data_IF_344941299822
#
_entry.id   IF_344941299822
#
_cell.length_a   1.000
_cell.length_b   1.000
_cell.length_c   1.000
_cell.angle_alpha   90.00
_cell.angle_beta   90.00
_cell.angle_gamma   90.00
#
_symmetry.space_group_name_H-M   'P 1'
#
loop_
_entity.id
_entity.type
_entity.pdbx_description
1 polymer ?
#
# COMPACT_ATOMS: atom_id res chain seq x y z
N UNK A 1 -12.96 5.42 14.07
CA UNK A 1 -12.39 6.16 14.38
C UNK A 1 -10.76 5.39 14.12
N UNK A 2 -10.12 6.73 13.15
CA UNK A 2 -8.76 6.60 12.44
C UNK A 2 -7.81 6.42 13.61
N UNK A 3 -6.62 5.53 13.83
CA UNK A 3 -5.47 5.55 14.47
C UNK A 3 -4.73 5.20 13.57
N UNK A 4 -4.20 6.41 12.95
CA UNK A 4 -2.84 6.32 12.00
C UNK A 4 -1.78 6.08 13.18
N UNK A 5 -0.74 5.58 13.63
CA UNK A 5 0.24 5.99 14.22
C UNK A 5 1.67 6.53 13.29
N UNK A 6 1.22 7.97 13.58
CA UNK A 6 2.35 8.84 13.08
C UNK A 6 3.43 8.54 13.66
N UNK A 7 4.42 8.20 13.14
CA UNK A 7 6.28 8.12 13.76
C UNK A 7 6.47 8.72 13.00
N UNK A 8 6.73 10.28 14.03
CA UNK A 8 7.84 10.96 14.04
C UNK A 8 9.41 10.84 14.36
N UNK A 9 10.38 11.56 13.50
CA UNK A 9 11.56 10.59 13.05
C UNK A 9 12.19 11.12 14.62
N UNK A 10 12.85 10.62 15.14
CA UNK A 10 13.46 10.30 16.30
C UNK A 10 15.43 10.27 15.69
N UNK A 11 16.13 11.22 16.09
CA UNK A 11 17.37 11.64 15.95
C UNK A 11 18.25 10.39 17.17
N UNK A 12 18.87 9.77 15.08
CA UNK A 12 19.74 8.61 16.06
C UNK A 12 21.10 9.05 16.57
N UNK A 13 20.80 8.85 17.75
CA UNK A 13 21.98 8.61 18.54
C UNK A 13 23.55 7.46 17.94
N UNK A 14 24.24 7.68 17.35
CA UNK A 14 25.34 6.80 16.23
C UNK A 14 25.89 6.40 17.90
N UNK A 15 25.64 4.92 18.19
CA UNK A 15 26.85 4.35 19.32
C UNK A 15 27.59 3.26 18.53
N UNK A 16 28.54 4.45 17.91
CA UNK A 16 29.88 3.06 17.24
C UNK A 16 30.39 1.76 18.19
N UNK A 17 30.64 0.36 17.47
CA UNK A 17 31.17 -0.66 17.70
C UNK A 17 31.43 -1.60 16.67
N UNK A 18 33.01 -1.31 16.64
CA UNK A 18 33.65 -2.29 15.63
C UNK A 18 33.62 -3.23 15.86
N UNK A 19 33.11 -4.15 15.46
CA UNK A 19 33.21 -6.11 15.42
C UNK A 19 33.35 -6.67 13.85
N UNK A 20 34.77 -6.95 13.21
CA UNK A 20 34.49 -7.38 12.18
C UNK A 20 34.09 -8.48 12.25
N UNK A 21 32.85 -8.81 11.67
CA UNK A 21 32.54 -10.21 11.48
C UNK A 21 31.99 -10.20 10.05
N UNK A 22 32.06 -11.48 9.33
CA UNK A 22 31.91 -11.61 7.97
C UNK A 22 30.22 -11.29 7.61
N UNK A 23 30.12 -10.44 7.07
CA UNK A 23 28.46 -9.99 6.59
C UNK A 23 27.85 -10.81 6.02
N UNK A 24 27.09 -11.98 6.48
CA UNK A 24 26.11 -12.36 5.78
C UNK A 24 24.90 -11.49 5.77
N UNK A 25 24.90 -10.36 4.56
CA UNK A 25 24.03 -9.53 4.52
C UNK A 25 22.41 -9.75 5.03
N UNK A 26 21.93 -9.24 6.13
CA UNK A 26 21.09 -9.45 6.27
C UNK A 26 20.02 -8.55 4.84
N UNK A 27 19.20 -9.41 4.55
CA UNK A 27 18.33 -8.41 3.25
C UNK A 27 18.47 -7.14 3.91
N UNK A 28 18.19 -6.63 2.93
CA UNK A 28 18.24 -4.84 3.03
C UNK A 28 17.37 -4.45 3.93
N UNK A 29 17.15 -3.89 4.81
CA UNK A 29 16.83 -2.94 6.24
C UNK A 29 15.31 -3.86 6.57
N UNK A 30 15.39 -4.58 7.26
CA UNK A 30 13.73 -4.58 8.02
C UNK A 30 13.38 -3.11 8.44
N UNK A 31 13.14 -2.44 7.14
CA UNK A 31 12.34 -1.22 8.09
C UNK A 31 11.08 -1.82 8.66
N UNK A 32 10.28 -1.00 9.08
CA UNK A 32 8.94 -0.95 9.73
C UNK A 32 8.40 -0.64 8.40
N UNK A 33 7.49 -1.60 8.34
CA UNK A 33 6.45 -1.67 7.32
C UNK A 33 5.52 -0.53 7.56
N UNK A 34 4.68 0.32 6.89
CA UNK A 34 4.00 1.47 7.43
C UNK A 34 2.68 0.79 7.05
N UNK A 35 1.81 0.71 8.11
CA UNK A 35 0.64 -0.51 8.45
C UNK A 35 -0.65 0.61 8.66
N UNK A 36 -1.90 0.26 8.70
CA UNK A 36 -2.98 0.89 9.72
C UNK A 36 -3.91 -0.35 9.82
N UNK A 37 -4.49 -0.41 10.78
CA UNK A 37 -5.99 -1.03 11.49
C UNK A 37 -7.30 -0.50 11.36
N UNK A 38 -7.77 -1.44 9.86
CA UNK A 38 -9.43 -1.10 9.46
C UNK A 38 -10.03 -2.11 10.21
N UNK A 39 -11.36 -1.46 10.40
CA UNK A 39 -12.56 -1.90 10.54
C UNK A 39 -13.57 -2.84 9.43
N UNK A 40 -13.93 -4.16 9.40
CA UNK A 40 -14.03 -4.73 8.45
C UNK A 40 -12.98 -6.14 7.55
N UNK A 41 -13.65 -6.76 6.45
CA UNK A 41 -13.16 -8.01 6.35
C UNK A 41 -11.61 -7.50 5.22
N UNK A 42 -11.60 -6.34 4.84
CA UNK A 42 -10.76 -5.78 3.67
C UNK A 42 -10.40 -4.56 3.61
N UNK A 43 -9.78 -4.07 3.09
CA UNK A 43 -8.64 -2.79 2.84
C UNK A 43 -8.88 -1.89 2.14
N UNK A 44 -9.18 -0.51 2.72
CA UNK A 44 -10.09 0.46 1.59
C UNK A 44 -8.96 0.79 0.54
N UNK A 45 -9.98 1.72 -0.65
CA UNK A 45 -9.23 1.96 -1.74
C UNK A 45 -7.84 2.45 -1.62
N UNK A 46 -6.72 2.07 -2.40
CA UNK A 46 -5.33 1.82 -2.26
C UNK A 46 -4.41 1.13 -1.27
N UNK A 47 -4.97 0.10 -0.30
CA UNK A 47 -4.63 -0.72 0.68
C UNK A 47 -4.75 -2.11 0.21
N UNK A 48 -3.55 -2.78 0.44
CA UNK A 48 -3.93 -4.30 0.69
C UNK A 48 -3.54 -4.98 2.05
N UNK A 49 -4.14 -6.32 2.24
CA UNK A 49 -4.07 -6.68 3.59
C UNK A 49 -2.44 -7.24 3.69
N UNK A 50 -1.51 -7.20 4.74
CA UNK A 50 -0.49 -7.67 5.74
C UNK A 50 -0.57 -9.13 5.21
N UNK A 51 0.46 -9.41 4.05
CA UNK A 51 0.81 -10.97 4.17
C UNK A 51 1.31 -11.50 5.26
N UNK A 52 1.11 -12.48 5.59
CA UNK A 52 1.90 -13.05 6.92
C UNK A 52 3.70 -12.57 6.98
N UNK A 53 4.30 -12.53 5.61
CA UNK A 53 5.15 -12.42 5.79
C UNK A 53 5.57 -10.82 5.91
N UNK A 54 4.79 -9.89 5.78
CA UNK A 54 4.44 -8.50 6.31
C UNK A 54 4.64 -8.10 7.61
N UNK A 55 3.51 -9.29 7.76
CA UNK A 55 3.36 -9.01 9.42
C UNK A 55 4.24 -10.20 10.65
N UNK A 56 5.18 -10.70 10.03
CA UNK A 56 5.96 -11.35 10.47
C UNK A 56 7.13 -10.15 10.65
N UNK A 57 7.50 -9.67 9.57
CA UNK A 57 8.73 -8.71 9.62
C UNK A 57 8.74 -7.81 10.59
N UNK A 58 7.21 -6.98 10.65
CA UNK A 58 7.01 -5.69 10.98
C UNK A 58 6.23 -6.31 12.53
N UNK A 59 6.19 -7.17 13.02
CA UNK A 59 5.43 -7.41 14.70
C UNK A 59 6.73 -8.25 15.40
N UNK A 60 7.80 -8.86 14.57
CA UNK A 60 8.68 -9.75 15.44
C UNK A 60 9.54 -9.22 16.41
N UNK A 61 9.43 -8.23 16.40
CA UNK A 61 10.31 -6.98 17.30
C UNK A 61 9.30 -5.77 17.86
N UNK A 62 8.54 -5.59 17.67
CA UNK A 62 6.78 -4.49 17.78
C UNK A 62 5.31 -4.97 17.78
N UNK A 63 5.40 -6.14 18.50
CA UNK A 63 4.20 -7.05 19.18
C UNK A 63 3.54 -5.95 19.66
N UNK A 64 3.87 -5.47 20.21
CA UNK A 64 3.55 -4.32 21.53
C UNK A 64 2.74 -2.78 20.74
N UNK A 65 3.01 -3.05 19.62
CA UNK A 65 2.12 -2.00 19.00
C UNK A 65 0.66 -2.03 17.95
N UNK A 66 0.61 -3.59 18.70
CA UNK A 66 -0.82 -4.51 18.03
C UNK A 66 -1.56 -4.45 19.35
N UNK A 67 -2.94 -3.66 19.12
CA UNK A 67 -4.37 -3.60 20.52
C UNK A 67 -3.73 -4.87 21.15
N UNK A 68 -3.91 -5.09 22.62
CA UNK A 68 -3.18 -6.13 23.61
C UNK A 68 -4.33 -7.51 23.53
N UNK A 69 -5.30 -7.67 22.97
CA UNK A 69 -6.29 -8.84 22.91
C UNK A 69 -7.13 -8.61 21.46
N UNK A 70 -6.35 -7.84 20.66
CA UNK A 70 -6.89 -8.17 18.88
C UNK A 70 -6.46 -9.10 18.37
N UNK A 71 -7.30 -9.49 17.73
CA UNK A 71 -7.21 -10.30 16.31
C UNK A 71 -7.56 -9.76 15.39
N UNK A 72 -6.29 -9.83 14.05
CA UNK A 72 -6.46 -9.03 13.25
C UNK A 72 -6.05 -10.09 11.81
N UNK A 73 -7.02 -9.86 10.94
CA UNK A 73 -7.07 -10.40 9.58
C UNK A 73 -5.75 -9.63 8.51
N UNK A 74 -5.18 -10.74 7.71
CA UNK A 74 -4.19 -10.92 6.93
C UNK A 74 -4.44 -11.21 5.72
N UNK A 75 -3.78 -11.18 4.27
CA UNK A 75 -4.41 -11.88 3.20
C UNK A 75 -4.09 -13.34 3.33
N UNK A 76 -4.87 -13.86 2.25
CA UNK A 76 -5.25 -15.04 2.63
C UNK A 76 -5.74 -15.44 2.89
N UNK A 77 -6.33 -15.12 4.09
CA UNK A 77 -7.56 -15.55 5.43
C UNK A 77 -6.49 -16.06 6.73
N UNK A 78 -4.94 -15.73 6.64
CA UNK A 78 -4.36 -15.60 7.69
C UNK A 78 -4.85 -15.09 9.06
N UNK A 79 -4.28 -14.97 9.88
CA UNK A 79 -4.35 -13.91 11.08
C UNK A 79 -3.18 -13.36 11.94
N UNK A 80 -3.26 -12.80 12.27
CA UNK A 80 -2.14 -12.06 13.80
C UNK A 80 -3.16 -11.46 14.99
N UNK A 81 -2.98 -12.59 16.02
CA UNK A 81 -3.41 -11.66 17.49
C UNK A 81 -2.63 -10.83 17.97
N UNK A 82 -2.97 -10.36 18.79
CA UNK A 82 -2.42 -9.11 19.70
C UNK A 82 -1.80 -9.62 20.46
N UNK A 83 -0.84 -8.85 22.01
CA UNK A 83 0.24 -9.42 22.94
C UNK A 83 -0.19 -10.37 23.73
N UNK A 84 -1.86 -10.44 23.77
CA UNK A 84 -2.18 -11.13 24.87
C UNK A 84 -2.21 -12.85 24.30
N UNK A 85 -2.10 -12.55 23.28
CA UNK A 85 -1.76 -14.11 22.51
C UNK A 85 -0.31 -14.16 21.79
N UNK A 86 0.67 -13.10 22.26
CA UNK A 86 1.80 -13.48 21.78
C UNK A 86 2.29 -13.60 20.07
N UNK A 87 1.26 -12.51 19.60
CA UNK A 87 1.41 -11.92 18.50
C UNK A 87 1.32 -13.65 17.59
N UNK A 88 0.48 -14.62 17.65
CA UNK A 88 0.33 -16.09 17.30
C UNK A 88 0.19 -15.30 15.40
N UNK A 89 1.10 -16.12 14.63
CA UNK A 89 0.27 -16.19 13.18
C UNK A 89 -0.57 -17.55 13.28
N UNK A 90 -1.87 -17.00 12.69
CA UNK A 90 -2.79 -18.26 12.28
C UNK A 90 -3.00 -18.40 10.96
N UNK A 91 -2.63 -19.64 10.39
CA UNK A 91 -3.13 -20.10 8.77
C UNK A 91 -4.32 -20.36 8.86
N UNK A 92 -5.10 -19.85 7.72
CA UNK A 92 -6.34 -20.33 7.59
C UNK A 92 -7.29 -19.84 8.44
N UNK A 93 -7.64 -19.14 9.49
CA UNK A 93 -8.01 -18.77 10.33
C UNK A 93 -10.07 -18.44 10.04
N UNK A 94 -10.63 -19.14 10.81
CA UNK A 94 -11.90 -19.26 10.22
C UNK A 94 -12.80 -18.50 11.32
N UNK A 95 -12.11 -17.79 12.03
CA UNK A 95 -12.55 -16.88 12.91
C UNK A 95 -13.83 -15.72 12.45
N UNK A 96 -14.22 -15.23 13.13
CA UNK A 96 -14.55 -14.06 12.38
C UNK A 96 -13.63 -12.67 13.20
N UNK A 97 -13.33 -12.11 12.22
CA UNK A 97 -12.70 -11.18 12.80
C UNK A 97 -13.35 -9.90 12.18
N UNK A 98 -12.87 -8.77 13.25
CA UNK A 98 -13.58 -6.92 13.18
C UNK A 98 -12.59 -6.28 12.37
N UNK A 99 -11.22 -6.72 12.50
CA UNK A 99 -10.58 -6.02 11.97
C UNK A 99 -9.36 -6.75 11.05
N UNK A 100 -8.67 -5.69 10.03
CA UNK A 100 -8.06 -6.06 8.74
C UNK A 100 -6.30 -4.94 9.14
N UNK A 101 -5.15 -5.75 8.93
CA UNK A 101 -4.17 -4.88 8.88
C UNK A 101 -3.69 -4.86 7.17
N UNK A 102 -3.87 -3.66 6.94
CA UNK A 102 -3.62 -3.19 5.54
C UNK A 102 -2.18 -1.98 5.37
N UNK A 103 -1.66 -2.22 4.29
CA UNK A 103 -0.20 -1.70 3.83
C UNK A 103 -0.97 -0.84 3.06
N UNK A 104 -0.17 0.60 2.15
CA UNK A 104 -0.15 1.08 1.52
C UNK A 104 -0.16 0.28 0.18
N UNK A 105 -0.97 0.15 -0.93
CA UNK A 105 -0.65 -0.30 -2.33
C UNK A 105 -0.71 0.94 -3.35
N UNK A 106 -0.30 1.79 -3.07
CA UNK A 106 -0.12 3.30 -4.15
C UNK A 106 0.91 3.79 -4.09
N UNK A 107 1.27 4.67 -5.53
CA UNK A 107 2.68 5.67 -5.27
C UNK A 107 2.27 6.88 -5.64
N UNK A 108 2.40 7.70 -4.73
CA UNK A 108 2.43 9.27 -5.09
C UNK A 108 3.50 10.08 -6.23
N UNK A 109 3.71 10.52 -6.81
CA UNK A 109 4.31 11.22 -7.28
C UNK A 109 3.65 13.06 -7.93
N UNK A 110 4.46 13.47 -8.52
CA UNK A 110 4.69 14.91 -8.23
C UNK A 110 4.50 15.58 -10.29
N UNK A 111 3.45 16.06 -10.82
CA UNK A 111 4.41 16.51 -11.85
C UNK A 111 3.21 17.92 -12.41
N UNK A 112 4.53 19.06 -12.44
CA UNK A 112 4.16 20.29 -12.33
C UNK A 112 3.72 20.83 -11.21
N UNK A 113 3.88 20.49 -10.24
CA UNK A 113 3.24 20.94 -8.80
C UNK A 113 2.08 20.11 -8.35
N UNK A 114 1.09 19.35 -9.43
CA UNK A 114 0.33 18.26 -9.09
C UNK A 114 0.58 17.44 -8.60
N UNK A 115 -0.09 16.89 -7.66
CA UNK A 115 0.01 15.54 -7.08
C UNK A 115 -1.21 14.68 -7.38
N UNK A 116 -0.26 13.52 -8.14
CA UNK A 116 -1.07 12.38 -8.51
C UNK A 116 -0.77 11.10 -7.88
N UNK A 117 -1.74 9.74 -7.83
CA UNK A 117 -1.59 9.02 -7.34
C UNK A 117 -1.50 7.47 -8.73
N UNK A 118 -0.87 6.36 -8.62
CA UNK A 118 -1.40 5.16 -8.81
C UNK A 118 -1.34 4.03 -8.09
N UNK A 119 -3.02 4.25 -7.81
CA UNK A 119 -3.48 3.46 -6.77
C UNK A 119 -3.63 1.81 -7.61
N UNK A 120 -3.10 0.71 -6.76
CA UNK A 120 -3.05 -0.79 -7.59
C UNK A 120 -4.13 -1.73 -6.96
N UNK A 121 -4.62 -2.66 -7.51
CA UNK A 121 -5.30 -3.60 -7.02
C UNK A 121 -6.69 -3.45 -7.04
N UNK A 122 -6.98 -2.05 -7.84
CA UNK A 122 -8.25 -1.20 -7.56
C UNK A 122 -8.66 -0.44 -8.37
N UNK A 123 -9.94 0.13 -8.86
CA UNK A 123 -10.29 1.11 -9.49
C UNK A 123 -10.77 2.82 -9.07
N UNK A 124 -10.76 2.63 -7.68
CA UNK A 124 -10.76 3.38 -6.89
C UNK A 124 -9.55 5.00 -5.98
N UNK A 125 -10.48 5.79 -6.09
CA UNK A 125 -9.58 7.02 -5.82
C UNK A 125 -9.11 6.43 -4.33
N UNK A 126 -7.95 7.31 -4.19
CA UNK A 126 -7.56 7.59 -2.28
C UNK A 126 -8.60 8.40 -1.78
N UNK A 127 -8.94 8.76 -0.62
CA UNK A 127 -9.48 10.09 0.11
C UNK A 127 -9.14 11.02 -0.26
N UNK A 128 -9.37 12.28 -0.60
CA UNK A 128 -8.61 13.64 -1.22
C UNK A 128 -8.35 13.55 -2.55
N UNK A 129 -8.33 12.26 -2.76
CA UNK A 129 -8.33 12.15 -4.73
C UNK A 129 -9.40 11.72 -5.55
N UNK A 130 -9.08 12.01 -6.79
CA UNK A 130 -10.00 11.66 -8.00
C UNK A 130 -9.34 10.83 -9.02
N UNK A 131 -10.60 10.76 -9.26
CA UNK A 131 -9.55 10.16 -11.24
C UNK A 131 -9.59 11.06 -11.77
N UNK A 132 -8.17 11.17 -12.17
CA UNK A 132 -7.68 12.45 -13.60
C UNK A 132 -8.81 12.34 -14.68
N UNK A 133 -9.31 13.05 -15.25
CA UNK A 133 -9.68 13.82 -16.42
C UNK A 133 -8.97 12.88 -17.63
N UNK A 134 -9.53 12.85 -19.16
CA UNK A 134 -8.80 12.42 -19.86
C UNK A 134 -8.08 13.50 -20.42
N UNK A 135 -8.78 14.53 -20.46
CA UNK A 135 -7.90 15.78 -21.02
C UNK A 135 -6.48 16.23 -20.21
N UNK A 136 -6.64 15.79 -19.22
CA UNK A 136 -5.02 16.01 -18.06
C UNK A 136 -4.48 14.79 -18.43
N UNK A 137 -4.79 13.76 -18.36
CA UNK A 137 -4.45 12.50 -18.59
C UNK A 137 -3.57 12.60 -19.81
N UNK A 138 -4.43 13.04 -21.13
CA UNK A 138 -3.81 12.69 -22.31
C UNK A 138 -2.83 13.85 -22.38
N UNK A 139 -2.40 15.00 -21.52
CA UNK A 139 -1.55 16.10 -21.74
C UNK A 139 0.10 15.61 -21.25
N UNK A 140 -0.35 14.57 -19.88
CA UNK A 140 0.98 14.63 -19.36
C UNK A 140 1.01 12.54 -19.26
N UNK A 141 0.69 12.15 -20.39
CA UNK A 141 0.73 11.07 -20.96
C UNK A 141 2.20 10.02 -20.69
N UNK A 142 2.98 10.59 -20.97
CA UNK A 142 4.40 10.47 -20.95
C UNK A 142 5.07 9.84 -19.61
N UNK A 143 4.84 11.31 -19.10
CA UNK A 143 5.12 11.33 -17.42
C UNK A 143 4.25 10.44 -16.47
N UNK A 144 3.08 10.03 -16.51
CA UNK A 144 2.06 9.58 -15.90
C UNK A 144 1.84 7.79 -15.89
N UNK A 145 2.41 7.07 -17.81
CA UNK A 145 2.74 6.29 -17.75
C UNK A 145 3.95 5.61 -17.55
N UNK A 146 5.03 6.27 -16.99
CA UNK A 146 6.20 5.66 -16.20
C UNK A 146 5.59 4.88 -15.04
N UNK A 147 4.14 5.28 -13.83
CA UNK A 147 4.02 5.41 -12.82
C UNK A 147 3.31 4.05 -13.21
N UNK A 148 2.46 3.95 -13.91
CA UNK A 148 1.64 2.69 -13.97
C UNK A 148 1.90 1.20 -14.29
N UNK A 149 3.30 0.83 -13.98
CA UNK A 149 4.23 -0.29 -14.25
C UNK A 149 4.16 -0.18 -15.88
N UNK A 150 5.21 -1.41 -16.30
CA UNK A 150 5.28 -1.58 -17.40
C UNK A 150 3.93 -1.96 -18.63
N UNK A 151 3.76 -3.50 -17.60
CA UNK A 151 2.34 -3.54 -18.97
C UNK A 151 1.35 -3.44 -18.21
N UNK A 152 1.10 -2.20 -16.98
CA UNK A 152 -0.47 -2.00 -16.60
C UNK A 152 -1.18 -1.29 -17.25
N UNK A 153 -2.72 -0.96 -17.20
CA UNK A 153 -3.55 -0.49 -17.40
C UNK A 153 -4.26 0.23 -16.80
N UNK A 154 -4.37 1.33 -16.01
CA UNK A 154 -4.96 1.96 -14.89
C UNK A 154 -6.14 2.79 -15.54
N UNK A 155 -7.26 2.75 -14.88
CA UNK A 155 -8.43 3.49 -14.97
C UNK A 155 -8.26 5.20 -14.70
N UNK A 156 -8.90 5.83 -15.46
CA UNK A 156 -8.45 7.28 -15.44
C UNK A 156 -10.16 7.57 -15.41
N UNK A 157 -10.25 8.88 -15.27
CA UNK A 157 -12.06 9.42 -15.49
C UNK A 157 -12.86 9.14 -16.65
N UNK A 158 -14.39 9.27 -16.00
CA UNK A 158 -14.73 8.96 -17.34
C UNK A 158 -15.04 8.12 -17.75
N UNK A 159 -14.56 6.74 -17.24
CA UNK A 159 -14.51 5.65 -17.88
C UNK A 159 -13.46 5.13 -18.59
N UNK A 160 -12.51 5.83 -19.02
CA UNK A 160 -11.61 6.10 -19.65
C UNK A 160 -10.21 5.23 -19.08
N UNK A 161 -9.05 4.84 -19.91
CA UNK A 161 -7.66 4.09 -19.35
C UNK A 161 -6.38 4.75 -19.82
N UNK A 162 -5.57 4.70 -19.17
CA UNK A 162 -4.14 4.53 -19.51
C UNK A 162 -3.20 3.09 -19.22
N UNK A 163 -2.43 3.10 -20.69
CA UNK A 163 -1.34 2.04 -20.51
C UNK A 163 0.04 2.57 -19.95
N UNK A 164 0.46 1.49 -19.06
CA UNK A 164 1.86 1.49 -19.13
C UNK A 164 2.80 1.73 -20.23
N UNK A 165 4.29 2.03 -20.03
CA UNK A 165 5.15 2.39 -21.16
C UNK A 165 5.20 0.98 -22.02
N UNK A 166 5.05 -0.11 -21.23
CA UNK A 166 5.23 -1.21 -22.68
C UNK A 166 4.42 -1.68 -23.60
N UNK A 167 3.49 -1.09 -23.45
CA UNK A 167 2.10 -0.73 -24.54
C UNK A 167 2.16 0.23 -25.28
N UNK A 168 3.01 1.81 -24.90
CA UNK A 168 3.57 2.78 -25.37
C UNK A 168 2.45 3.71 -24.92
N UNK A 169 2.48 3.66 -23.70
CA UNK A 169 1.84 4.89 -22.93
C UNK A 169 0.03 5.30 -23.54
N UNK A 170 -0.46 4.51 -24.19
CA UNK A 170 -1.72 4.75 -24.76
C UNK A 170 -2.79 5.44 -23.77
N UNK A 171 -4.12 6.62 -24.14
CA UNK A 171 -5.18 6.44 -23.21
C UNK A 171 -6.20 6.52 -24.38
N UNK A 172 -7.02 6.20 -23.47
CA UNK A 172 -8.30 5.92 -23.63
C UNK A 172 -9.16 6.59 -23.46
N UNK A 173 -10.28 7.09 -23.86
CA UNK A 173 -11.40 8.17 -23.06
C UNK A 173 -12.69 7.07 -22.59
N UNK A 174 -12.41 5.83 -23.39
CA UNK A 174 -13.42 4.91 -23.06
C UNK A 174 -12.81 3.52 -22.65
N UNK A 175 -13.05 2.50 -21.36
CA UNK A 175 -12.26 1.27 -21.74
C UNK A 175 -13.69 0.39 -20.54
N UNK A 176 -14.17 -0.41 -21.25
CA UNK A 176 -15.01 -1.19 -20.32
C UNK A 176 -14.66 -2.65 -19.84
N UNK A 177 -13.67 -2.77 -19.90
CA UNK A 177 -12.75 -3.97 -18.96
C UNK A 177 -12.63 -3.64 -17.44
N UNK A 178 -12.36 -4.57 -16.57
CA UNK A 178 -12.20 -4.52 -15.97
C UNK A 178 -10.81 -4.35 -15.31
N UNK A 179 -10.25 -2.92 -14.78
CA UNK A 179 -8.87 -2.73 -14.69
C UNK A 179 -8.19 -3.14 -13.38
N UNK A 180 -6.85 -3.20 -13.02
CA UNK A 180 -6.80 -3.66 -11.60
C UNK A 180 -5.79 -2.18 -11.23
N UNK A 181 -5.55 -1.05 -11.67
CA UNK A 181 -5.09 -0.16 -10.97
C UNK A 181 -5.97 1.03 -11.68
N UNK A 182 -5.82 2.32 -10.61
CA UNK A 182 -6.26 3.55 -11.07
C UNK A 182 -5.60 4.43 -11.23
N UNK A 183 -5.38 6.09 -11.92
CA UNK A 183 -4.44 7.12 -11.69
C UNK A 183 -5.71 8.10 -11.30
N UNK A 184 -5.22 8.68 -10.28
CA UNK A 184 -5.69 9.90 -9.28
C UNK A 184 -4.86 10.67 -9.37
N UNK A 185 -5.88 12.04 -9.15
CA UNK A 185 -5.63 13.47 -8.91
C UNK A 185 -5.62 14.26 -7.34
N UNK A 186 -4.76 14.78 -6.57
CA UNK A 186 -5.26 15.60 -5.69
C UNK A 186 -6.39 16.10 -5.84
N UNK A 187 -7.85 15.78 -5.17
CA UNK A 187 -8.43 17.05 -5.10
C UNK A 187 -8.61 18.70 -4.87
N UNK A 188 -9.20 19.12 -5.27
CA UNK A 188 -9.25 20.99 -4.93
C UNK A 188 -10.02 20.92 -3.96
#
# INVERSE_FOLDING_TARGET
MKHICHMTPMRALICSLIAGGISLGAPAQAQALEYGIYEGEGCPAGYTPLTTADAFWTFFASCDELPYSGVFRLADGDSIDGQWNSCQLNTGDTRELDYTLCKPNYELFDIDGTTFAVVRGGEECLEGFEHVDFATASAYSAEICTHVGYWGIARIGGGGSIDGVGYGCGIRATDSRPLGDAICVESE
#
